data_IF_694221601339
#
_entry.id   IF_694221601339
#
_cell.length_a   1.000
_cell.length_b   1.000
_cell.length_c   1.000
_cell.angle_alpha   90.00
_cell.angle_beta   90.00
_cell.angle_gamma   90.00
#
_symmetry.space_group_name_H-M   'P 1'
#
loop_
_entity.id
_entity.type
_entity.pdbx_description
1 polymer ?
#
# COMPACT_ATOMS: atom_id res chain seq x y z
N UNK A 1 6.56 17.67 10.46
CA UNK A 1 6.84 16.84 9.47
C UNK A 1 6.06 15.57 9.70
N UNK A 2 5.43 15.21 8.79
CA UNK A 2 4.51 14.13 8.64
C UNK A 2 5.46 12.70 8.63
N UNK A 3 5.07 12.25 9.49
CA UNK A 3 6.07 10.82 9.04
C UNK A 3 5.92 10.13 8.19
N UNK A 4 6.26 10.10 6.96
CA UNK A 4 6.47 8.63 6.05
C UNK A 4 6.58 7.69 6.42
N UNK A 5 6.13 7.24 7.62
CA UNK A 5 6.92 5.97 8.42
C UNK A 5 5.02 5.30 8.38
N UNK A 6 5.24 4.16 7.48
CA UNK A 6 4.41 3.23 7.37
C UNK A 6 4.04 2.68 8.69
N UNK A 7 3.01 2.44 9.43
CA UNK A 7 2.30 1.45 10.31
C UNK A 7 2.33 0.51 10.15
N UNK A 8 2.76 -0.88 11.04
CA UNK A 8 2.88 -1.98 10.07
C UNK A 8 1.51 -2.79 9.61
N UNK A 9 0.34 -1.98 10.01
CA UNK A 9 -0.71 -2.54 9.51
C UNK A 9 -0.84 -1.51 7.58
N UNK A 10 -0.54 -0.49 7.82
CA UNK A 10 0.09 -0.10 6.64
C UNK A 10 1.18 -0.67 5.32
N UNK A 11 2.31 -1.43 5.80
CA UNK A 11 3.10 -1.98 5.67
C UNK A 11 2.54 -2.88 4.66
N UNK A 12 1.97 -3.74 5.79
CA UNK A 12 1.06 -5.35 5.62
C UNK A 12 0.59 -5.32 4.40
N UNK A 13 -0.45 -4.23 4.37
CA UNK A 13 -1.77 -3.66 3.58
C UNK A 13 -0.58 -3.90 2.32
N UNK A 14 -0.02 -2.55 2.24
CA UNK A 14 0.75 -1.98 0.89
C UNK A 14 1.19 -3.46 0.29
N UNK A 15 2.18 -4.60 1.14
CA UNK A 15 2.53 -5.62 0.34
C UNK A 15 1.24 -6.67 0.14
N UNK A 16 0.20 -6.67 0.70
CA UNK A 16 -0.79 -7.53 0.31
C UNK A 16 -0.88 -6.95 -1.12
N UNK A 17 -1.74 -5.70 -1.70
CA UNK A 17 -1.53 -4.93 -2.78
C UNK A 17 -0.55 -5.13 -3.74
N UNK A 18 0.42 -5.66 -3.32
CA UNK A 18 1.81 -5.33 -4.30
C UNK A 18 1.80 -6.82 -4.80
N UNK A 19 1.51 -8.31 -3.82
CA UNK A 19 0.95 -9.13 -3.94
C UNK A 19 -0.19 -9.60 -5.02
N UNK A 20 -0.88 -8.83 -5.21
CA UNK A 20 -2.11 -8.91 -6.24
C UNK A 20 -3.37 -9.67 -5.50
N UNK A 21 -3.41 -9.14 -4.23
CA UNK A 21 -4.17 -9.99 -3.22
C UNK A 21 -5.65 -9.07 -3.68
N UNK A 22 -6.69 -9.59 -4.04
CA UNK A 22 -8.23 -9.32 -4.38
C UNK A 22 -8.37 -8.44 -2.99
N UNK A 23 -8.59 -6.32 -3.75
CA UNK A 23 -9.19 -5.87 -2.09
C UNK A 23 -10.34 -6.40 -1.39
N UNK A 24 -11.02 -7.43 -1.63
CA UNK A 24 -11.93 -7.84 -0.80
C UNK A 24 -11.19 -8.75 0.21
N UNK A 25 -10.33 -9.22 0.09
CA UNK A 25 -9.90 -9.86 1.74
C UNK A 25 -8.99 -9.12 2.63
N UNK A 26 -9.51 -8.86 3.32
CA UNK A 26 -8.38 -8.32 4.61
C UNK A 26 -7.40 -7.11 4.71
N UNK A 27 -7.48 -6.36 3.10
CA UNK A 27 -7.25 -4.97 3.36
C UNK A 27 -7.64 -3.84 4.29
N UNK A 28 -7.31 -3.41 5.24
CA UNK A 28 -8.44 -2.10 6.06
C UNK A 28 -8.27 -1.29 5.00
N UNK A 29 -9.66 -0.66 4.74
CA UNK A 29 -9.88 0.48 3.92
C UNK A 29 -9.22 1.64 4.46
N UNK A 30 -9.01 1.91 5.75
CA UNK A 30 -8.39 3.02 6.58
C UNK A 30 -7.00 3.13 6.26
N UNK A 31 -6.50 2.03 6.04
CA UNK A 31 -5.09 1.80 5.14
C UNK A 31 -4.70 2.28 4.11
N UNK A 32 -5.93 1.50 3.06
CA UNK A 32 -6.16 1.90 1.47
C UNK A 32 -5.60 3.54 1.51
N UNK A 33 -7.02 4.10 2.14
CA UNK A 33 -7.26 5.37 1.99
C UNK A 33 -6.03 6.40 2.35
N UNK A 34 -5.16 6.08 3.72
CA UNK A 34 -3.74 6.27 3.87
C UNK A 34 -2.55 6.60 2.67
N UNK A 35 -2.05 5.14 2.61
CA UNK A 35 -1.13 4.78 1.44
C UNK A 35 -1.67 5.60 -0.23
N UNK A 36 -3.10 5.77 -0.22
CA UNK A 36 -3.21 6.71 -1.18
C UNK A 36 -2.96 8.12 -1.30
N UNK A 37 -3.32 8.62 -0.04
CA UNK A 37 -3.01 10.26 0.59
C UNK A 37 -0.89 9.96 0.39
N UNK A 38 -0.69 9.13 0.38
CA UNK A 38 1.03 8.63 0.39
C UNK A 38 1.16 8.86 -1.02
N UNK A 39 0.78 8.76 -2.08
CA UNK A 39 0.49 8.32 -3.14
C UNK A 39 1.06 7.12 -3.19
N UNK A 40 1.47 5.94 -2.75
CA UNK A 40 1.65 4.65 -2.71
C UNK A 40 1.03 3.54 -3.45
N UNK A 41 -0.36 4.09 -3.26
CA UNK A 41 -1.46 2.68 -3.80
C UNK A 41 -2.20 3.86 -5.12
N UNK A 42 -2.70 3.76 -6.37
CA UNK A 42 -3.61 4.13 -6.74
C UNK A 42 -4.88 3.01 -7.46
N UNK A 43 -6.53 3.58 -7.33
CA UNK A 43 -7.04 2.74 -7.81
C UNK A 43 -7.33 2.96 -9.28
N UNK A 44 -7.26 1.57 -9.71
CA UNK A 44 -7.19 0.96 -11.02
C UNK A 44 -8.83 0.30 -11.46
N UNK A 45 -10.37 1.34 -11.87
CA UNK A 45 -11.43 0.26 -11.84
C UNK A 45 -11.44 0.51 -9.98
N UNK A 46 -11.72 -1.46 -10.27
CA UNK A 46 -12.30 -2.39 -9.16
C UNK A 46 -11.11 -2.52 -8.32
N UNK A 47 -9.99 -2.26 -9.14
CA UNK A 47 -8.71 -2.69 -7.98
C UNK A 47 -7.94 -1.97 -7.66
N UNK A 48 -6.73 -1.93 -6.85
CA UNK A 48 -5.51 -1.48 -6.90
C UNK A 48 -4.17 -1.92 -7.00
N UNK A 49 -3.99 -0.41 -7.58
CA UNK A 49 -2.54 -0.74 -8.14
C UNK A 49 -1.28 -0.06 -7.55
N UNK A 50 -0.26 -0.30 -7.50
CA UNK A 50 1.22 0.58 -7.17
C UNK A 50 1.38 1.41 -7.62
N UNK A 51 1.69 2.67 -7.25
CA UNK A 51 2.12 3.53 -8.01
C UNK A 51 3.69 3.30 -8.51
N UNK A 52 4.83 3.83 -8.75
CA UNK A 52 6.08 4.19 -8.29
C UNK A 52 6.72 4.44 -7.49
N UNK A 53 6.37 4.98 -6.54
CA UNK A 53 6.97 5.44 -4.81
C UNK A 53 6.16 4.10 -4.50
N UNK A 54 4.82 3.31 -4.64
CA UNK A 54 4.55 2.56 -3.72
C UNK A 54 5.51 0.63 -4.11
N UNK A 55 6.03 1.08 -5.14
CA UNK A 55 7.01 -0.11 -5.68
C UNK A 55 8.60 -0.20 -5.00
N UNK A 56 8.76 1.22 -5.03
CA UNK A 56 10.05 1.72 -4.13
C UNK A 56 10.03 1.21 -2.63
N UNK A 57 8.63 1.72 -1.81
CA UNK A 57 8.49 1.19 -0.60
C UNK A 57 8.30 -0.11 -0.67
N UNK A 58 7.22 -1.15 -1.58
CA UNK A 58 7.70 -2.44 -1.34
C UNK A 58 9.12 -3.14 -1.57
N UNK A 59 9.69 -2.30 -2.43
CA UNK A 59 11.15 -2.85 -2.40
C UNK A 59 11.93 -2.73 -1.32
N UNK A 60 11.96 -1.77 -0.45
CA UNK A 60 12.73 -1.41 0.90
C UNK A 60 12.26 -1.93 1.61
N UNK A 61 10.61 -2.34 1.99
CA UNK A 61 10.24 -3.25 3.33
C UNK A 61 10.76 -4.84 3.17
N UNK A 62 10.73 -5.38 1.88
CA UNK A 62 11.08 -6.26 1.03
C UNK A 62 12.63 -6.98 1.61
N UNK A 63 13.55 -5.81 1.85
CA UNK A 63 14.97 -6.21 2.37
C UNK A 63 15.44 -5.73 3.63
N UNK A 64 14.00 -4.78 4.65
CA UNK A 64 14.16 -4.95 5.33
C UNK A 64 14.24 -6.66 6.98
#
# INVERSE_FOLDING_TARGET
>A
MVSDELTPHEEHSLLRIADGAEPQHDVEEAAVDRLQSLALVEQRGVSFGLTLMGVRKVAQLKRS
#
